data_IF_634467495916
#
_entry.id   IF_634467495916
#
_cell.length_a   1.000
_cell.length_b   1.000
_cell.length_c   1.000
_cell.angle_alpha   90.00
_cell.angle_beta   90.00
_cell.angle_gamma   90.00
#
_symmetry.space_group_name_H-M   'P 1'
#
loop_
_entity.id
_entity.type
_entity.pdbx_description
1 polymer ?
#
# COMPACT_ATOMS: atom_id res chain seq x y z
N UNK A 1 3.71 -1.55 -13.22
CA UNK A 1 2.61 -1.08 -12.37
C UNK A 1 2.05 -1.88 -10.87
N UNK A 2 3.01 -1.27 -9.90
CA UNK A 2 2.62 -2.11 -8.84
C UNK A 2 1.21 -1.53 -8.27
N UNK A 3 0.57 -2.66 -7.26
CA UNK A 3 -0.52 -2.76 -6.75
C UNK A 3 -0.58 -3.19 -5.39
N UNK A 4 -1.05 -2.61 -4.73
CA UNK A 4 -1.59 -2.69 -2.89
C UNK A 4 -2.51 -3.25 -2.67
N UNK A 5 -2.41 -4.66 -2.10
CA UNK A 5 -3.88 -5.46 -1.59
C UNK A 5 -4.64 -4.80 -0.26
N UNK A 6 -5.88 -3.98 -0.13
CA UNK A 6 -6.27 -3.32 0.90
C UNK A 6 -7.39 -3.77 1.35
N UNK A 7 -7.72 -4.15 2.35
CA UNK A 7 -8.80 -4.76 3.37
C UNK A 7 -9.37 -3.76 4.27
N UNK A 8 -10.79 -3.68 4.27
CA UNK A 8 -11.51 -2.45 4.94
C UNK A 8 -12.77 -3.53 5.17
N UNK A 9 -12.93 -2.94 6.83
CA UNK A 9 -14.51 -2.97 7.25
C UNK A 9 -15.17 -1.98 6.96
N UNK A 10 -16.70 -2.40 6.61
CA UNK A 10 -17.53 -1.51 6.27
C UNK A 10 -19.07 -1.61 7.23
N UNK A 11 -19.36 -0.66 7.06
CA UNK A 11 -20.82 -0.69 8.01
C UNK A 11 -21.88 -0.52 7.34
N UNK A 12 -21.61 0.68 6.66
CA UNK A 12 -22.24 0.99 5.27
C UNK A 12 -23.03 0.38 3.83
N UNK A 13 -24.09 0.82 3.80
CA UNK A 13 -24.80 0.18 2.74
C UNK A 13 -23.78 0.75 1.24
N UNK A 14 -23.17 1.51 1.15
CA UNK A 14 -22.30 2.49 0.02
C UNK A 14 -20.89 2.89 0.49
N UNK A 15 -20.24 2.47 -0.24
CA UNK A 15 -18.33 2.86 0.00
C UNK A 15 -17.97 3.60 -1.58
N UNK A 16 -16.93 4.70 -1.38
CA UNK A 16 -16.30 5.54 -1.96
C UNK A 16 -15.37 4.56 -1.66
N UNK A 17 -14.89 4.08 -2.93
CA UNK A 17 -13.11 3.88 -3.43
C UNK A 17 -12.48 4.48 -4.50
N UNK A 18 -12.12 5.59 -3.58
CA UNK A 18 -11.66 6.49 -5.25
C UNK A 18 -10.45 5.87 -6.02
N UNK A 19 -9.60 5.29 -5.30
CA UNK A 19 -8.35 4.44 -5.53
C UNK A 19 -8.31 2.64 -5.90
N UNK A 20 -9.58 3.15 -5.77
CA UNK A 20 -9.86 1.34 -6.48
C UNK A 20 -10.03 0.99 -7.64
N UNK A 21 -8.54 0.07 -8.07
CA UNK A 21 -8.60 -0.58 -9.73
C UNK A 21 -9.78 -1.77 -10.10
N UNK A 22 -9.65 -2.67 -8.69
CA UNK A 22 -10.42 -3.83 -8.85
C UNK A 22 -10.57 -4.27 -7.24
N UNK A 23 -12.30 -4.85 -7.43
CA UNK A 23 -12.85 -5.47 -6.03
C UNK A 23 -12.25 -7.10 -6.15
N UNK A 24 -11.33 -7.35 -5.44
CA UNK A 24 -11.72 -8.67 -5.83
C UNK A 24 -12.46 -10.03 -4.82
N UNK A 25 -12.19 -9.73 -3.65
CA UNK A 25 -13.45 -9.93 -2.95
C UNK A 25 -14.97 -9.07 -1.81
N UNK A 26 -15.92 -9.35 -1.80
CA UNK A 26 -16.11 -9.09 -0.74
C UNK A 26 -17.45 -9.88 -0.03
N UNK A 27 -16.85 -10.28 1.40
CA UNK A 27 -17.85 -10.92 2.79
C UNK A 27 -18.28 -10.17 3.52
N UNK A 28 -20.06 -10.83 4.26
CA UNK A 28 -20.64 -10.15 4.80
C UNK A 28 -19.77 -11.04 6.44
N UNK A 29 -19.84 -9.81 7.24
CA UNK A 29 -19.18 -10.70 8.64
C UNK A 29 -20.53 -10.50 9.19
N UNK A 30 -21.45 -11.59 9.67
CA UNK A 30 -22.84 -11.88 9.66
C UNK A 30 -22.52 -11.00 12.15
N UNK A 31 -21.18 -11.64 12.44
CA UNK A 31 -21.08 -11.33 13.57
C UNK A 31 -20.94 -9.96 14.11
N UNK A 32 -20.16 -9.29 13.14
CA UNK A 32 -20.48 -7.67 13.67
C UNK A 32 -21.23 -6.96 12.74
N UNK A 33 -21.76 -7.60 11.58
CA UNK A 33 -22.97 -6.43 10.81
C UNK A 33 -22.20 -5.55 9.76
N UNK A 34 -21.25 -5.95 9.92
CA UNK A 34 -20.07 -5.44 8.66
C UNK A 34 -19.74 -6.06 7.49
N UNK A 35 -19.13 -5.46 6.25
CA UNK A 35 -18.89 -6.18 5.32
C UNK A 35 -17.18 -6.29 5.11
N UNK A 36 -16.81 -7.05 4.97
CA UNK A 36 -15.21 -7.14 3.97
C UNK A 36 -14.92 -7.05 2.69
N UNK A 37 -14.31 -6.19 2.45
CA UNK A 37 -13.71 -5.91 1.34
C UNK A 37 -12.25 -6.11 0.70
N UNK A 38 -11.89 -6.69 -0.02
CA UNK A 38 -10.54 -7.06 -0.39
C UNK A 38 -10.34 -6.39 -1.67
N UNK A 39 -9.43 -5.41 -2.08
CA UNK A 39 -9.80 -4.64 -3.19
C UNK A 39 -7.99 -4.01 -3.57
N UNK A 40 -7.87 -3.93 -5.04
CA UNK A 40 -6.55 -3.31 -5.17
C UNK A 40 -6.72 -2.08 -5.57
N UNK A 41 -5.13 -1.21 -4.92
CA UNK A 41 -5.18 -0.24 -5.00
C UNK A 41 -3.85 -0.10 -6.18
N UNK A 42 -3.20 1.25 -6.79
CA UNK A 42 -2.35 1.60 -7.51
C UNK A 42 -1.56 2.30 -6.58
N UNK A 43 0.16 1.60 -6.65
CA UNK A 43 1.23 2.17 -5.60
C UNK A 43 1.48 3.16 -6.06
N UNK A 44 1.10 4.82 -5.95
CA UNK A 44 1.50 5.73 -6.77
C UNK A 44 3.05 5.80 -5.37
N UNK A 45 4.10 5.48 -6.27
CA UNK A 45 5.69 5.78 -5.64
C UNK A 45 5.96 6.73 -5.64
N UNK A 46 5.96 8.26 -4.76
CA UNK A 46 5.97 9.10 -4.41
C UNK A 46 7.66 9.03 -4.52
N UNK A 47 8.75 9.67 -5.23
CA UNK A 47 9.71 10.22 -5.68
C UNK A 47 10.83 10.02 -4.57
N UNK A 48 11.30 8.75 -4.34
CA UNK A 48 12.19 8.30 -3.34
C UNK A 48 13.58 9.55 -2.99
N UNK A 49 13.33 10.23 -1.94
CA UNK A 49 14.51 11.50 -1.47
C UNK A 49 15.47 10.46 -1.50
N UNK A 50 16.07 10.58 -2.52
CA UNK A 50 17.33 9.84 -2.52
C UNK A 50 18.33 10.26 -1.37
N UNK A 51 18.53 9.42 -0.31
CA UNK A 51 19.39 10.00 0.65
C UNK A 51 21.17 9.85 -0.03
N UNK A 52 21.59 11.07 0.31
CA UNK A 52 23.19 11.04 -0.51
C UNK A 52 23.61 9.89 0.34
N UNK A 53 24.01 8.80 -0.09
CA UNK A 53 25.35 7.94 0.59
C UNK A 53 26.42 8.51 0.72
N UNK A 54 26.67 9.21 1.47
CA UNK A 54 28.12 9.05 2.28
C UNK A 54 29.31 8.05 2.01
N UNK A 55 29.97 8.54 0.61
CA UNK A 55 31.25 7.13 0.32
C UNK A 55 32.38 8.06 1.32
N UNK A 56 32.66 7.27 2.49
CA UNK A 56 34.20 7.82 3.28
C UNK A 56 35.03 6.56 2.88
N UNK A 57 36.02 7.71 2.14
CA UNK A 57 37.11 7.08 1.42
C UNK A 57 37.82 5.69 2.15
N UNK A 58 38.02 4.89 1.85
CA UNK A 58 39.32 3.91 1.69
C UNK A 58 40.39 4.39 1.15
N UNK A 59 41.08 5.38 2.37
CA UNK A 59 42.30 5.66 1.93
C UNK A 59 43.70 4.53 2.37
N UNK A 60 44.01 3.30 1.07
CA UNK A 60 45.10 3.02 1.37
C UNK A 60 46.11 4.14 0.93
N UNK A 61 46.66 4.31 1.76
CA UNK A 61 48.65 4.52 1.59
C UNK A 61 49.35 4.44 2.76
N UNK A 62 50.21 3.79 2.86
CA UNK A 62 51.04 3.38 3.63
C UNK A 62 52.19 4.73 4.05
N UNK A 63 53.29 4.20 4.69
CA UNK A 63 54.28 3.04 4.63
C UNK A 63 53.56 1.72 5.72
#
# INVERSE_FOLDING_TARGET
>A
MKYKVLVTDIVDDVIDLPDCTLVASITPNFRTNKWMIIYLAPVVEEPAKEEPKVKEAEEKSGP
#
